data_IF_543246228378
#
_entry.id   IF_543246228378
#
_cell.length_a   1.000
_cell.length_b   1.000
_cell.length_c   1.000
_cell.angle_alpha   90.00
_cell.angle_beta   90.00
_cell.angle_gamma   90.00
#
_symmetry.space_group_name_H-M   'P 1'
#
loop_
_entity.id
_entity.type
_entity.pdbx_description
1 polymer ?
#
# COMPACT_ATOMS: atom_id res chain seq x y z
N UNK A 1 -4.65 24.90 -18.52
CA UNK A 1 -4.88 23.71 -18.21
C UNK A 1 -4.01 22.85 -16.66
N UNK A 2 -3.93 22.78 -15.78
CA UNK A 2 -2.79 22.68 -14.90
C UNK A 2 -2.77 21.08 -14.86
N UNK A 3 -3.52 20.27 -15.25
CA UNK A 3 -3.51 18.79 -15.72
C UNK A 3 -2.55 18.39 -16.93
N UNK A 4 -1.77 19.70 -17.41
CA UNK A 4 -0.98 19.18 -18.75
C UNK A 4 0.48 18.56 -17.74
N UNK A 5 0.71 19.87 -16.57
CA UNK A 5 1.55 19.15 -15.48
C UNK A 5 1.86 17.22 -15.75
N UNK A 6 0.88 16.74 -15.40
CA UNK A 6 0.52 15.87 -15.05
C UNK A 6 0.60 14.42 -16.29
N UNK A 7 0.04 15.00 -17.55
CA UNK A 7 0.69 14.27 -18.86
C UNK A 7 1.75 15.16 -19.08
N UNK A 8 2.73 15.59 -18.82
CA UNK A 8 3.54 15.79 -19.59
C UNK A 8 5.10 14.99 -18.53
N UNK A 9 4.72 14.88 -17.35
CA UNK A 9 5.27 13.90 -16.38
C UNK A 9 4.79 12.45 -17.05
N UNK A 10 3.25 11.82 -17.43
CA UNK A 10 3.30 11.17 -17.58
C UNK A 10 4.55 10.56 -19.11
N UNK A 11 3.85 11.42 -19.81
CA UNK A 11 4.85 11.29 -21.28
C UNK A 11 6.32 11.09 -20.97
N UNK A 12 6.94 12.16 -20.32
CA UNK A 12 8.41 11.88 -19.89
C UNK A 12 8.68 10.60 -19.85
N UNK A 13 8.24 9.93 -18.76
CA UNK A 13 7.91 8.61 -18.07
C UNK A 13 7.95 7.60 -19.38
N UNK A 14 6.84 7.46 -20.22
CA UNK A 14 6.75 6.84 -20.69
C UNK A 14 7.58 6.67 -21.92
N UNK A 15 8.07 7.72 -22.75
CA UNK A 15 8.92 7.89 -23.64
C UNK A 15 9.84 8.46 -23.62
N UNK A 16 10.31 8.35 -21.93
CA UNK A 16 12.06 9.02 -21.79
C UNK A 16 12.35 10.04 -22.37
N UNK A 17 11.30 11.00 -22.37
CA UNK A 17 11.67 12.12 -23.10
C UNK A 17 12.10 13.20 -22.05
N UNK A 18 12.77 14.05 -22.19
CA UNK A 18 13.74 15.33 -21.34
C UNK A 18 12.69 16.55 -21.45
N UNK A 19 12.19 16.37 -20.77
CA UNK A 19 11.67 18.09 -20.26
C UNK A 19 12.77 19.38 -21.40
N UNK A 20 11.94 20.05 -21.67
CA UNK A 20 12.62 21.41 -22.00
C UNK A 20 12.91 22.21 -20.57
N UNK A 21 13.88 22.84 -20.56
CA UNK A 21 14.48 23.87 -19.01
C UNK A 21 13.63 24.56 -19.03
N UNK A 22 12.63 24.96 -19.67
CA UNK A 22 11.92 25.98 -19.44
C UNK A 22 10.46 25.99 -18.62
N UNK A 23 10.54 24.23 -19.24
CA UNK A 23 9.42 23.72 -18.37
C UNK A 23 9.85 23.11 -17.15
N UNK A 24 10.95 22.39 -16.70
CA UNK A 24 11.58 22.25 -15.68
C UNK A 24 11.66 22.74 -15.01
N UNK A 25 12.06 23.85 -15.26
CA UNK A 25 11.70 25.28 -13.95
C UNK A 25 9.99 25.72 -13.67
N UNK A 26 9.05 25.77 -14.53
CA UNK A 26 7.81 25.90 -14.72
C UNK A 26 7.03 25.14 -13.43
N UNK A 27 7.57 23.72 -13.67
CA UNK A 27 6.44 22.91 -13.00
C UNK A 27 6.39 23.18 -11.69
N UNK A 28 7.49 23.32 -10.57
CA UNK A 28 7.85 23.03 -9.44
C UNK A 28 7.00 24.48 -8.79
N UNK A 29 7.01 25.85 -9.54
CA UNK A 29 6.60 27.16 -9.67
C UNK A 29 5.48 26.47 -9.62
N UNK A 30 4.26 25.93 -10.38
CA UNK A 30 2.99 26.15 -10.80
C UNK A 30 2.50 24.70 -10.07
N UNK A 31 3.19 23.67 -9.08
CA UNK A 31 2.24 22.24 -8.71
C UNK A 31 1.06 22.94 -8.09
N UNK A 32 0.91 24.13 -7.28
CA UNK A 32 0.16 24.75 -6.56
C UNK A 32 -1.30 24.82 -7.06
N UNK A 33 -1.28 24.77 -8.65
CA UNK A 33 -2.36 24.75 -9.82
C UNK A 33 -2.92 23.97 -9.75
N UNK A 34 -2.48 23.03 -9.32
CA UNK A 34 -3.72 21.43 -9.13
C UNK A 34 -4.40 21.42 -8.58
N UNK A 35 -4.81 22.55 -7.39
CA UNK A 35 -5.75 22.60 -6.53
C UNK A 35 -6.82 23.35 -6.97
N UNK A 36 -6.73 23.68 -8.11
CA UNK A 36 -7.98 24.23 -9.22
C UNK A 36 -8.36 23.67 -10.16
N UNK A 37 -8.20 22.29 -10.06
CA UNK A 37 -8.49 21.28 -10.49
C UNK A 37 -9.41 19.88 -9.98
N UNK A 38 -10.55 19.84 -10.62
CA UNK A 38 -11.69 18.92 -9.86
C UNK A 38 -11.03 18.09 -9.64
N UNK A 39 -11.38 17.29 -8.09
CA UNK A 39 -10.56 16.04 -7.38
C UNK A 39 -10.75 14.26 -8.29
N UNK A 40 -12.21 14.49 -8.94
CA UNK A 40 -12.04 13.41 -9.74
C UNK A 40 -11.01 13.41 -11.04
N UNK A 41 -10.68 14.83 -11.60
CA UNK A 41 -9.78 14.71 -12.71
C UNK A 41 -8.84 14.42 -12.68
N UNK A 42 -8.04 14.93 -11.15
CA UNK A 42 -7.03 14.06 -10.63
C UNK A 42 -6.39 12.75 -10.72
N UNK A 43 -7.31 12.69 -9.90
CA UNK A 43 -7.72 10.82 -9.63
C UNK A 43 -7.06 10.03 -10.82
N UNK A 44 -8.37 10.70 -12.10
CA UNK A 44 -7.87 9.71 -13.44
C UNK A 44 -6.59 9.86 -14.02
N UNK A 45 -5.82 10.82 -14.26
CA UNK A 45 -4.65 11.17 -14.51
C UNK A 45 -3.66 10.71 -13.55
N UNK A 46 -3.82 10.85 -12.21
CA UNK A 46 -2.80 9.80 -11.42
C UNK A 46 -2.56 8.48 -11.76
N UNK A 47 -3.93 8.16 -11.81
CA UNK A 47 -3.82 6.70 -12.55
C UNK A 47 -3.35 6.09 -13.70
N UNK A 48 -3.29 6.85 -14.35
CA UNK A 48 -2.63 6.84 -15.94
C UNK A 48 -1.12 7.28 -16.24
N UNK A 49 -0.49 7.81 -14.94
CA UNK A 49 0.58 7.99 -14.74
C UNK A 49 1.77 6.73 -13.67
N UNK A 50 0.35 6.17 -13.31
CA UNK A 50 0.90 5.24 -12.09
C UNK A 50 1.03 4.13 -12.70
N UNK A 51 0.12 3.97 -13.83
CA UNK A 51 -0.74 2.36 -14.70
C UNK A 51 0.03 2.55 -15.95
N UNK A 52 0.89 3.35 -16.93
CA UNK A 52 1.22 3.19 -17.67
C UNK A 52 2.37 2.08 -18.20
N UNK A 53 3.06 1.34 -17.23
CA UNK A 53 4.31 0.57 -17.42
C UNK A 53 5.61 1.28 -16.80
N UNK A 54 5.43 2.93 -16.82
CA UNK A 54 6.75 3.12 -16.41
C UNK A 54 6.33 4.29 -14.94
N UNK A 55 5.25 3.78 -14.19
CA UNK A 55 4.73 4.31 -13.03
C UNK A 55 5.81 4.61 -12.06
N UNK A 56 6.69 4.08 -11.77
CA UNK A 56 8.41 3.69 -11.26
C UNK A 56 9.04 5.22 -11.29
N UNK A 57 8.99 5.80 -12.69
CA UNK A 57 9.89 6.73 -13.20
C UNK A 57 8.71 8.17 -13.09
N UNK A 58 7.24 7.72 -13.11
CA UNK A 58 6.65 8.77 -13.45
C UNK A 58 6.26 9.46 -11.99
N UNK A 59 6.40 8.62 -10.57
CA UNK A 59 6.04 8.86 -9.32
C UNK A 59 7.44 9.59 -8.95
N UNK A 60 8.65 9.21 -9.18
CA UNK A 60 10.07 10.12 -8.97
C UNK A 60 9.95 11.32 -9.67
N UNK A 61 9.26 11.37 -10.90
CA UNK A 61 8.73 12.41 -11.44
C UNK A 61 8.34 13.53 -10.91
N UNK A 62 7.10 12.60 -10.52
CA UNK A 62 5.78 13.60 -9.25
C UNK A 62 6.93 14.62 -8.61
N UNK A 63 7.12 13.55 -7.80
CA UNK A 63 8.14 14.09 -6.58
C UNK A 63 9.00 15.26 -6.81
N UNK A 64 9.91 15.09 -7.51
CA UNK A 64 10.98 15.71 -8.27
C UNK A 64 11.03 17.47 -8.60
N UNK A 65 9.11 17.21 -9.02
CA UNK A 65 8.91 18.64 -9.60
C UNK A 65 7.70 19.27 -8.68
N UNK A 66 7.83 18.69 -7.40
CA UNK A 66 6.73 18.82 -5.91
C UNK A 66 5.59 18.96 -6.63
N UNK A 67 5.11 17.79 -7.43
CA UNK A 67 3.18 17.77 -7.94
C UNK A 67 3.12 16.82 -6.67
N UNK A 68 4.39 15.46 -6.30
CA UNK A 68 3.27 14.51 -5.72
C UNK A 68 2.81 15.62 -4.12
N UNK A 69 3.46 16.57 -3.51
CA UNK A 69 2.98 17.17 -2.23
C UNK A 69 1.62 18.41 -2.89
N UNK A 70 1.34 18.86 -3.70
CA UNK A 70 0.38 19.02 -4.38
C UNK A 70 -0.89 18.00 -4.28
N UNK A 71 -0.80 17.28 -4.73
CA UNK A 71 -1.57 15.92 -4.95
C UNK A 71 -2.21 15.39 -3.66
N UNK A 72 -1.47 14.94 -2.70
CA UNK A 72 -1.09 13.90 -1.78
C UNK A 72 -0.33 14.92 -0.41
N UNK A 73 -0.85 16.11 0.09
CA UNK A 73 -0.47 16.98 0.94
C UNK A 73 -0.56 16.13 2.41
N UNK A 74 -1.17 15.79 2.86
CA UNK A 74 -1.60 14.92 4.30
C UNK A 74 -0.58 13.60 3.68
N UNK A 75 -0.68 13.07 3.20
CA UNK A 75 0.44 11.41 2.81
C UNK A 75 1.84 11.57 2.89
N UNK A 76 2.03 12.53 1.99
CA UNK A 76 3.62 12.81 1.87
C UNK A 76 4.40 13.24 3.12
N UNK A 77 3.53 13.65 4.31
CA UNK A 77 4.01 14.25 5.44
C UNK A 77 4.37 12.95 6.27
N UNK A 78 4.14 11.87 5.94
CA UNK A 78 4.15 10.49 6.49
C UNK A 78 5.23 9.56 5.55
N UNK A 79 5.38 10.23 4.19
CA UNK A 79 6.42 9.32 3.40
C UNK A 79 7.71 9.68 4.12
N UNK A 80 8.86 8.24 4.38
CA UNK A 80 9.99 8.42 5.13
C UNK A 80 11.19 8.91 3.13
N UNK A 81 12.19 8.96 3.68
CA UNK A 81 12.94 9.34 2.82
C UNK A 81 13.32 7.85 1.70
N UNK A 82 13.01 7.01 2.65
CA UNK A 82 13.09 5.47 1.91
C UNK A 82 11.72 5.62 1.18
N UNK A 83 10.55 5.49 1.73
CA UNK A 83 9.46 5.91 0.56
C UNK A 83 9.89 7.03 -0.42
N UNK A 84 10.59 7.77 -0.88
CA UNK A 84 10.48 8.37 -2.15
C UNK A 84 11.74 7.90 -2.80
N UNK A 85 13.08 7.79 -2.25
CA UNK A 85 14.63 8.04 -3.19
C UNK A 85 14.95 6.67 -2.98
N UNK A 86 14.64 5.39 -2.02
CA UNK A 86 15.82 4.30 -2.37
C UNK A 86 14.94 2.94 -3.01
N UNK A 87 15.81 2.07 -3.58
CA UNK A 87 15.75 1.21 -4.42
C UNK A 87 14.62 0.42 -3.62
N UNK A 88 14.48 0.26 -2.41
CA UNK A 88 13.87 -1.19 -1.94
C UNK A 88 13.09 0.13 -0.85
N UNK A 89 12.29 1.11 -0.79
CA UNK A 89 11.12 1.72 -0.06
C UNK A 89 10.02 1.26 -0.82
N UNK A 90 8.95 0.73 0.16
CA UNK A 90 7.75 0.39 0.14
C UNK A 90 7.11 0.88 -1.28
N UNK A 91 6.86 1.94 -1.30
CA UNK A 91 5.94 2.86 -2.98
C UNK A 91 6.93 2.36 -4.14
N UNK A 92 8.26 2.77 -3.96
CA UNK A 92 9.25 2.31 -5.49
C UNK A 92 9.10 1.17 -5.82
N UNK A 93 9.50 0.29 -4.86
CA UNK A 93 9.03 -1.50 -5.16
C UNK A 93 7.75 -1.76 -5.95
N UNK A 94 6.49 -1.41 -4.68
CA UNK A 94 5.31 -1.75 -5.34
C UNK A 94 5.05 -0.92 -6.58
N UNK A 95 5.71 0.12 -7.07
CA UNK A 95 5.85 0.67 -8.26
C UNK A 95 6.20 -0.46 -9.69
N UNK A 96 7.28 -0.54 -9.31
CA UNK A 96 8.46 -1.32 -10.09
C UNK A 96 7.93 -2.69 -10.79
N UNK A 97 7.32 -3.36 -9.24
CA UNK A 97 6.36 -4.63 -9.72
C UNK A 97 5.19 -4.57 -10.28
N UNK A 98 4.81 -3.61 -10.62
CA UNK A 98 3.39 -2.77 -11.24
C UNK A 98 3.93 -2.85 -12.62
N UNK A 99 5.05 -1.80 -12.84
CA UNK A 99 5.55 -1.71 -14.14
C UNK A 99 5.71 -2.88 -14.48
N UNK A 100 6.41 -3.86 -13.58
CA UNK A 100 6.53 -5.69 -14.31
C UNK A 100 5.08 -6.21 -14.82
N UNK A 101 4.90 -6.11 -14.30
CA UNK A 101 3.23 -7.08 -14.46
C UNK A 101 2.92 -6.59 -15.72
N UNK A 102 2.48 -4.92 -15.66
CA UNK A 102 2.31 -4.58 -16.92
C UNK A 102 2.77 -4.96 -18.50
N UNK A 103 3.74 -5.11 -17.91
CA UNK A 103 5.48 -5.65 -19.26
C UNK A 103 5.00 -6.97 -19.18
N UNK A 104 4.96 -8.05 -18.39
CA UNK A 104 4.54 -9.31 -18.40
C UNK A 104 2.93 -9.70 -18.98
N UNK A 105 2.12 -8.25 -19.12
CA UNK A 105 0.87 -8.47 -19.52
C UNK A 105 -0.30 -9.31 -18.47
N UNK A 106 0.83 -8.99 -16.83
CA UNK A 106 -0.65 -9.68 -15.98
C UNK A 106 -1.72 -8.16 -15.50
N UNK A 107 -2.46 -8.99 -14.74
CA UNK A 107 -3.50 -7.69 -14.63
C UNK A 107 -3.18 -7.08 -13.41
N UNK A 108 -3.55 -5.86 -13.09
CA UNK A 108 -3.07 -5.24 -12.12
C UNK A 108 -4.13 -4.23 -11.79
N UNK A 109 -4.42 -3.96 -10.41
CA UNK A 109 -5.48 -2.92 -9.78
C UNK A 109 -5.21 -1.73 -9.34
N UNK A 110 -6.12 -0.79 -9.37
CA UNK A 110 -5.10 0.56 -8.99
C UNK A 110 -5.68 0.84 -7.42
N UNK A 111 -6.70 0.15 -6.76
CA UNK A 111 -7.13 0.15 -5.58
C UNK A 111 -5.85 -0.35 -4.57
N UNK A 112 -4.46 -0.93 -5.20
CA UNK A 112 -3.38 -1.87 -4.67
C UNK A 112 -2.28 -0.77 -4.36
N UNK A 113 -1.98 -0.17 -5.31
CA UNK A 113 -1.14 0.86 -5.14
C UNK A 113 -1.29 1.77 -4.65
N UNK A 114 -2.71 2.36 -4.49
CA UNK A 114 -3.05 3.23 -3.47
C UNK A 114 -3.11 2.94 -2.16
N UNK A 115 -3.45 1.61 -2.05
CA UNK A 115 -3.51 0.82 -0.69
C UNK A 115 -1.44 0.66 0.07
N UNK A 116 -0.81 1.10 -1.32
CA UNK A 116 0.70 1.07 -0.87
C UNK A 116 0.63 2.51 -0.52
N UNK A 117 0.58 3.58 -1.57
CA UNK A 117 0.62 5.12 -1.26
C UNK A 117 0.18 5.47 0.16
N UNK A 118 -0.72 5.38 0.50
CA UNK A 118 -1.56 5.90 1.59
C UNK A 118 -1.44 5.11 3.06
N UNK A 119 -0.43 3.96 3.16
CA UNK A 119 -0.71 2.94 3.85
C UNK A 119 0.34 3.63 5.43
N UNK A 120 1.16 4.23 4.79
CA UNK A 120 1.95 5.00 6.47
C UNK A 120 1.09 5.87 7.00
N UNK A 121 0.46 6.63 6.33
CA UNK A 121 -0.68 7.78 6.68
C UNK A 121 -1.52 6.48 7.60
N UNK A 122 -2.47 5.34 7.26
CA UNK A 122 -3.15 4.47 7.99
C UNK A 122 -2.42 3.74 8.89
N UNK A 123 -1.14 3.70 8.76
CA UNK A 123 -0.76 3.16 10.21
C UNK A 123 -0.57 4.25 11.28
N UNK A 124 0.02 5.05 10.87
CA UNK A 124 0.42 6.60 11.94
C UNK A 124 -0.83 7.04 12.53
N UNK A 125 -2.18 6.95 11.90
CA UNK A 125 -3.29 7.28 12.59
C UNK A 125 -3.64 5.99 13.74
N UNK A 126 -3.47 5.31 12.88
CA UNK A 126 -3.84 3.74 13.66
C UNK A 126 -3.09 3.14 15.41
N UNK A 127 -1.76 4.06 15.22
CA UNK A 127 -1.09 3.73 16.63
C UNK A 127 -1.10 4.65 17.48
N UNK A 128 -2.18 5.41 17.21
CA UNK A 128 -2.34 7.09 18.17
C UNK A 128 -3.66 6.11 18.91
N UNK A 129 -4.01 5.28 19.05
CA UNK A 129 -5.96 4.60 18.98
C UNK A 129 -5.28 3.19 19.96
N UNK A 130 -4.51 2.83 20.98
CA UNK A 130 -4.74 1.59 21.19
C UNK A 130 -5.68 0.80 22.11
N UNK A 131 -6.00 -0.46 21.64
CA UNK A 131 -7.21 -1.05 21.67
C UNK A 131 -7.13 -2.43 21.67
N UNK A 132 -7.62 -3.40 22.25
CA UNK A 132 -7.38 -4.79 22.13
C UNK A 132 -8.21 -5.17 20.68
N UNK A 133 -8.17 -6.82 20.64
CA UNK A 133 -8.52 -7.08 19.02
C UNK A 133 -9.31 -6.62 18.43
N UNK A 134 -10.85 -6.37 18.83
CA UNK A 134 -11.82 -5.69 18.25
C UNK A 134 -11.77 -4.27 17.79
N UNK A 135 -11.04 -3.53 18.27
CA UNK A 135 -10.64 -1.92 18.75
C UNK A 135 -9.59 -1.99 17.32
N UNK A 136 -8.86 -3.01 16.65
CA UNK A 136 -7.96 -2.99 15.55
C UNK A 136 -8.55 -3.06 14.78
N UNK A 137 -9.56 -3.00 14.23
CA UNK A 137 -10.33 -3.32 13.03
C UNK A 137 -11.06 -2.01 12.90
N UNK A 138 -11.50 -1.31 13.84
CA UNK A 138 -12.64 -0.49 14.14
C UNK A 138 -11.60 1.01 13.80
N UNK A 139 -9.96 0.79 14.55
CA UNK A 139 -9.22 1.88 14.37
C UNK A 139 -8.21 1.89 13.18
N UNK A 140 -8.69 0.50 12.72
CA UNK A 140 -7.97 1.06 10.99
C UNK A 140 -9.20 1.43 9.99
N UNK A 141 -10.60 1.10 10.32
CA UNK A 141 -11.41 2.28 9.36
C UNK A 141 -11.75 3.04 10.06
N UNK A 142 -11.87 3.68 11.20
CA UNK A 142 -11.72 5.27 11.29
C UNK A 142 -10.66 5.83 11.00
N UNK A 143 -9.34 4.98 10.62
CA UNK A 143 -8.66 5.64 10.16
C UNK A 143 -8.01 5.90 8.91
N UNK A 144 -8.59 4.74 8.11
CA UNK A 144 -8.76 4.63 6.65
C UNK A 144 -9.75 6.03 6.49
N UNK A 145 -11.11 6.13 7.08
CA UNK A 145 -12.01 6.81 6.47
C UNK A 145 -10.85 8.28 6.75
N UNK A 146 -10.37 8.70 8.11
CA UNK A 146 -9.39 10.16 7.89
C UNK A 146 -8.93 10.64 6.89
N UNK A 147 -7.95 9.27 6.84
CA UNK A 147 -7.09 9.55 5.22
C UNK A 147 -7.73 9.59 3.69
N UNK A 148 -8.84 9.01 3.86
CA UNK A 148 -9.92 9.53 2.44
C UNK A 148 -10.62 10.65 2.54
N UNK A 149 -10.84 11.12 3.45
CA UNK A 149 -11.59 12.55 3.76
C UNK A 149 -10.54 13.52 4.01
N UNK A 150 -9.41 13.29 4.20
CA UNK A 150 -8.24 14.52 4.40
C UNK A 150 -7.31 14.19 2.26
N UNK A 151 -7.66 13.24 1.72
CA UNK A 151 -7.74 13.53 0.59
C UNK A 151 -8.32 14.13 -0.40
N UNK A 152 -9.69 13.57 0.35
CA UNK A 152 -10.77 14.28 -0.61
C UNK A 152 -10.66 15.70 -1.44
N UNK A 153 -10.11 16.69 -0.71
CA UNK A 153 -10.13 17.97 -1.57
C UNK A 153 -9.53 17.74 -2.67
N UNK A 154 -8.11 17.63 -2.78
CA UNK A 154 -6.81 17.22 -3.51
C UNK A 154 -7.32 16.00 -4.74
N UNK A 155 -7.65 14.68 -4.40
CA UNK A 155 -7.44 13.75 -5.37
C UNK A 155 -9.21 12.37 -4.63
N UNK A 156 -10.03 12.94 -5.25
CA UNK A 156 -11.55 12.17 -4.93
C UNK A 156 -11.15 10.58 -5.46
N UNK A 157 -10.68 9.71 -4.47
CA UNK A 157 -10.82 8.16 -4.64
C UNK A 157 -12.41 7.47 -4.98
N UNK A 158 -12.67 6.82 -6.20
CA UNK A 158 -13.77 6.46 -6.28
C UNK A 158 -13.99 5.11 -5.18
N UNK A 159 -15.47 5.23 -4.38
CA UNK A 159 -15.42 4.03 -3.20
C UNK A 159 -15.70 2.66 -3.76
N UNK A 160 -16.06 2.35 -4.88
CA UNK A 160 -15.81 1.01 -5.42
C UNK A 160 -14.21 1.00 -5.23
N UNK A 161 -13.14 1.80 -4.98
CA UNK A 161 -11.84 1.66 -5.29
C UNK A 161 -11.05 1.83 -3.79
N UNK A 162 -11.73 2.82 -3.08
CA UNK A 162 -11.68 2.65 -1.52
C UNK A 162 -11.62 1.46 -0.84
N UNK A 163 -12.95 1.04 -1.12
CA UNK A 163 -13.49 -0.41 -0.56
C UNK A 163 -12.32 -1.23 -0.97
N UNK A 164 -12.11 -1.62 -2.24
CA UNK A 164 -11.13 -2.44 -2.05
C UNK A 164 -9.55 -2.53 -1.35
N UNK A 165 -9.12 -0.91 -0.86
CA UNK A 165 -8.03 -0.27 -0.19
C UNK A 165 -8.28 -0.87 1.36
N UNK A 166 -9.60 -0.67 1.71
CA UNK A 166 -9.91 -0.90 3.07
C UNK A 166 -9.87 -2.74 3.06
N UNK A 167 -10.70 -3.47 2.43
CA UNK A 167 -10.15 -4.97 2.37
C UNK A 167 -8.74 -5.62 2.47
N UNK A 168 -7.89 -4.49 1.83
CA UNK A 168 -6.27 -4.94 1.29
C UNK A 168 -5.76 -4.67 2.49
N UNK A 169 -5.96 -3.41 3.12
CA UNK A 169 -5.49 -3.26 4.54
C UNK A 169 -5.76 -4.04 5.60
N UNK A 170 -7.13 -4.72 6.05
CA UNK A 170 -7.58 -4.94 7.19
C UNK A 170 -7.34 -6.77 6.66
N UNK A 171 -6.40 -6.98 5.57
CA UNK A 171 -5.88 -8.41 5.36
C UNK A 171 -4.67 -7.99 5.77
N UNK A 172 -3.62 -7.34 5.96
CA UNK A 172 -2.60 -7.13 6.57
C UNK A 172 -2.52 -7.61 7.83
N UNK A 173 -3.70 -7.21 8.88
CA UNK A 173 -3.82 -7.34 10.02
C UNK A 173 -3.55 -8.73 10.28
N UNK A 174 -5.09 -9.57 9.06
CA UNK A 174 -5.42 -10.94 9.26
C UNK A 174 -4.25 -11.69 8.87
N UNK A 175 -3.65 -11.51 7.92
CA UNK A 175 -1.80 -11.61 7.88
C UNK A 175 -0.50 -12.23 8.16
N UNK A 176 -0.88 -10.68 9.38
CA UNK A 176 0.12 -10.96 10.52
C UNK A 176 -0.18 -11.63 12.13
N UNK A 177 -1.74 -11.92 11.63
CA UNK A 177 -1.97 -12.39 13.00
C UNK A 177 -2.19 -13.96 12.70
N UNK A 178 -2.03 -14.85 11.46
CA UNK A 178 -2.10 -16.55 11.36
C UNK A 178 -2.75 -16.90 12.19
N UNK A 179 -4.21 -16.79 11.91
CA UNK A 179 -5.27 -17.18 12.69
C UNK A 179 -5.55 -18.69 12.15
N UNK A 180 -5.41 -19.82 13.29
CA UNK A 180 -5.58 -21.04 12.55
C UNK A 180 -7.16 -21.38 11.64
N UNK A 181 -7.86 -20.75 12.63
CA UNK A 181 -9.34 -21.06 11.88
C UNK A 181 -9.06 -19.96 10.85
N UNK A 182 -8.51 -19.17 10.72
CA UNK A 182 -9.05 -17.87 9.29
C UNK A 182 -8.14 -18.34 8.28
N UNK A 183 -6.70 -19.55 8.63
CA UNK A 183 -6.41 -19.59 7.19
C UNK A 183 -6.43 -20.08 5.82
N UNK A 184 -7.27 -20.69 6.03
CA UNK A 184 -8.43 -21.71 4.39
C UNK A 184 -8.84 -20.33 4.18
N UNK A 185 -9.50 -20.06 4.82
CA UNK A 185 -10.77 -18.50 4.62
C UNK A 185 -9.86 -17.14 3.66
N UNK A 186 -8.38 -17.07 4.52
CA UNK A 186 -7.41 -15.90 3.53
C UNK A 186 -6.82 -16.82 2.35
N UNK A 187 -6.33 -17.79 2.15
CA UNK A 187 -6.02 -18.22 1.16
C UNK A 187 -7.29 -18.45 -0.35
N UNK A 188 -8.32 -18.14 0.12
CA UNK A 188 -9.63 -18.06 -0.92
C UNK A 188 -10.02 -16.72 -0.85
N UNK A 189 -9.70 -15.74 -0.39
CA UNK A 189 -10.20 -14.72 -0.43
C UNK A 189 -9.92 -13.97 -1.34
N UNK A 190 -10.82 -13.28 -2.46
CA UNK A 190 -9.98 -12.96 -3.55
C UNK A 190 -9.51 -11.72 -3.96
N UNK A 191 -9.07 -11.51 -2.74
CA UNK A 191 -7.93 -10.25 -2.66
C UNK A 191 -6.84 -10.45 -1.98
N UNK A 192 -6.48 -12.17 -1.79
CA UNK A 192 -5.38 -12.77 -1.11
C UNK A 192 -4.33 -12.59 -1.93
N UNK A 193 -4.35 -12.41 -3.12
CA UNK A 193 -2.59 -12.23 -3.92
C UNK A 193 -2.19 -10.57 -3.50
N UNK A 194 -3.42 -9.73 -3.81
CA UNK A 194 -2.73 -8.22 -3.92
C UNK A 194 -2.85 -8.24 -2.26
N UNK A 195 -2.88 -8.10 -1.32
CA UNK A 195 -2.50 -8.31 0.07
C UNK A 195 -1.36 -8.97 0.46
N UNK A 196 -0.77 -10.81 -0.25
CA UNK A 196 -0.04 -11.20 0.02
C UNK A 196 1.42 -10.42 -0.67
N UNK A 197 1.02 -9.94 -2.17
CA UNK A 197 2.19 -9.17 -2.88
C UNK A 197 2.18 -7.76 -2.03
N UNK A 198 1.37 -7.38 -1.20
CA UNK A 198 1.63 -5.92 -0.29
C UNK A 198 2.52 -6.54 1.02
N UNK A 199 2.07 -7.33 1.37
CA UNK A 199 2.54 -8.58 2.45
C UNK A 199 4.12 -8.63 2.90
N UNK A 200 4.82 -9.36 1.05
CA UNK A 200 6.46 -9.45 0.81
C UNK A 200 6.22 -8.24 0.28
N UNK A 201 5.86 -6.87 0.29
CA UNK A 201 6.73 -5.98 -0.07
C UNK A 201 7.27 -4.84 1.63
N UNK A 202 6.44 -5.31 2.33
CA UNK A 202 6.30 -4.55 3.86
C UNK A 202 7.79 -5.63 4.33
N UNK A 203 7.58 -6.88 4.20
CA UNK A 203 8.80 -7.61 4.45
C UNK A 203 10.15 -7.05 3.67
N UNK A 204 10.09 -6.80 2.45
CA UNK A 204 11.76 -6.44 1.74
C UNK A 204 11.64 -4.94 2.48
N UNK A 205 10.70 -3.83 3.00
CA UNK A 205 10.48 -2.73 3.50
C UNK A 205 11.10 -2.97 5.19
N UNK A 206 11.25 -3.99 5.48
CA UNK A 206 11.60 -4.10 7.15
C UNK A 206 10.90 -4.00 7.97
N UNK A 207 9.08 -3.61 7.97
CA UNK A 207 8.44 -3.64 8.55
C UNK A 207 7.48 -4.63 9.28
N UNK A 208 7.75 -6.29 8.67
CA UNK A 208 7.04 -7.35 9.22
C UNK A 208 8.70 -8.45 9.29
N UNK A 209 8.22 -9.37 10.01
CA UNK A 209 9.57 -10.31 9.53
C UNK A 209 9.56 -10.90 8.15
N UNK A 210 10.72 -11.35 7.53
CA UNK A 210 10.38 -12.26 6.64
C UNK A 210 10.10 -13.51 6.43
N UNK A 211 10.43 -14.08 7.59
CA UNK A 211 10.24 -15.45 8.29
C UNK A 211 8.17 -15.31 8.53
N UNK A 212 7.42 -14.24 8.26
CA UNK A 212 5.92 -13.87 8.00
C UNK A 212 6.17 -14.27 6.62
N UNK A 213 6.68 -13.77 5.64
CA UNK A 213 6.44 -13.61 4.50
C UNK A 213 6.93 -15.29 3.93
N UNK A 214 8.04 -15.97 4.04
CA UNK A 214 7.95 -17.44 3.81
C UNK A 214 7.17 -18.15 4.07
N UNK A 215 6.43 -18.05 5.65
CA UNK A 215 5.01 -18.81 5.83
C UNK A 215 4.19 -18.81 5.15
N UNK A 216 3.67 -17.31 4.54
CA UNK A 216 2.82 -17.22 3.42
C UNK A 216 3.10 -17.37 2.14
N UNK A 217 4.30 -17.89 1.99
CA UNK A 217 5.25 -18.33 0.43
C UNK A 217 4.86 -19.82 0.44
N UNK A 218 4.92 -20.31 1.17
CA UNK A 218 5.26 -21.76 1.38
C UNK A 218 3.82 -22.33 1.52
N UNK A 219 3.07 -21.72 2.38
CA UNK A 219 1.69 -22.56 2.28
C UNK A 219 0.77 -22.49 1.07
N UNK A 220 0.96 -21.30 0.26
CA UNK A 220 0.66 -21.52 -1.03
C UNK A 220 0.94 -22.80 -2.17
N UNK A 221 2.26 -23.37 -1.69
CA UNK A 221 3.25 -24.29 -2.48
C UNK A 221 2.50 -25.31 -2.23
N UNK A 222 2.21 -25.97 -1.23
CA UNK A 222 2.17 -26.93 -0.32
C UNK A 222 0.52 -27.82 -0.92
N UNK A 223 0.81 -28.86 -0.57
CA UNK A 223 -0.42 -29.61 -1.58
C UNK A 223 -1.45 -29.81 0.07
N UNK A 224 -2.90 -29.91 0.09
CA UNK A 224 -4.04 -29.94 0.81
C UNK A 224 -3.38 -30.60 2.05
N UNK A 225 -3.13 -31.53 2.15
CA UNK A 225 -2.86 -32.63 3.41
C UNK A 225 -1.64 -31.39 4.19
N UNK A 226 -0.98 -31.17 3.96
CA UNK A 226 0.60 -30.20 4.50
C UNK A 226 0.05 -29.12 4.85
N UNK A 227 -0.96 -28.42 4.79
CA UNK A 227 -1.51 -27.27 4.73
C UNK A 227 -2.12 -27.34 5.53
N UNK A 228 -3.32 -28.63 6.24
CA UNK A 228 -3.99 -28.93 7.39
C UNK A 228 -2.82 -28.77 8.70
N UNK A 229 -1.87 -29.52 8.24
CA UNK A 229 -0.47 -29.90 9.28
C UNK A 229 0.10 -28.88 10.01
N UNK A 230 0.22 -27.75 8.59
CA UNK A 230 1.20 -26.81 9.35
C UNK A 230 -0.05 -25.62 10.21
N UNK A 231 -1.42 -25.92 9.57
CA UNK A 231 -2.17 -24.72 10.75
C UNK A 231 -2.47 -25.40 12.04
N UNK A 232 -2.82 -27.10 11.82
CA UNK A 232 -2.83 -27.41 13.00
C UNK A 232 -1.23 -27.71 14.23
N UNK A 233 0.09 -27.77 13.73
CA UNK A 233 0.87 -26.75 14.40
C UNK A 233 1.33 -25.41 15.07
N UNK A 234 0.64 -24.38 13.78
CA UNK A 234 0.69 -23.28 14.73
C UNK A 234 -0.35 -22.98 15.72
N UNK A 235 -1.91 -23.98 15.77
CA UNK A 235 -2.40 -23.97 16.57
C UNK A 235 -1.70 -24.47 17.97
N UNK A 236 -0.78 -25.36 17.97
CA UNK A 236 -0.47 -26.05 19.17
C UNK A 236 0.74 -25.44 20.15
N UNK A 237 1.72 -24.84 19.09
CA UNK A 237 2.26 -23.20 19.24
C UNK A 237 1.80 -22.33 20.17
N UNK A 238 0.46 -21.64 19.15
CA UNK A 238 -0.10 -20.55 20.71
C UNK A 238 -1.04 -21.31 21.63
N UNK A 239 -1.66 -22.36 21.75
CA UNK A 239 -1.85 -23.00 23.05
C UNK A 239 -0.67 -22.99 24.50
N UNK A 240 0.54 -23.47 24.09
CA UNK A 240 1.90 -23.44 24.60
C UNK A 240 2.32 -22.08 25.47
N UNK A 241 2.05 -20.74 24.41
CA UNK A 241 2.36 -19.84 24.82
C UNK A 241 1.20 -19.26 25.31
N UNK A 242 0.31 -19.45 25.54
CA UNK A 242 -0.64 -19.02 26.74
C UNK A 242 -1.04 -19.93 27.87
N UNK A 243 -0.47 -21.07 27.91
CA UNK A 243 -0.28 -21.54 29.08
C UNK A 243 1.34 -21.31 30.09
N UNK A 244 2.06 -21.18 29.28
CA UNK A 244 3.24 -20.70 30.04
C UNK A 244 3.16 -18.63 30.72
N UNK A 245 2.67 -18.19 29.98
CA UNK A 245 2.14 -17.07 30.01
C UNK A 245 0.72 -16.72 31.49
N UNK A 246 0.79 -17.65 31.84
CA UNK A 246 -0.78 -17.41 32.71
C UNK A 246 0.02 -18.27 33.88
N UNK A 247 1.05 -18.97 33.89
CA UNK A 247 1.82 -19.89 34.94
C UNK A 247 2.35 -18.34 35.97
N UNK A 248 3.22 -17.84 34.81
CA UNK A 248 4.18 -16.24 34.98
C UNK A 248 2.98 -15.44 35.70
N UNK A 249 1.56 -14.83 35.38
CA UNK A 249 1.13 -14.35 36.11
C UNK A 249 0.33 -14.65 37.60
N UNK A 250 0.47 -15.94 37.81
CA UNK A 250 0.10 -16.77 39.11
C UNK A 250 1.48 -16.81 40.42
N UNK A 251 2.50 -16.36 39.92
CA UNK A 251 3.40 -16.55 40.52
C UNK A 251 3.51 -15.17 41.09
N UNK A 252 3.48 -13.71 40.80
CA UNK A 252 3.70 -12.64 41.44
C UNK A 252 2.15 -11.56 41.99
#
# INVERSE_FOLDING_TARGET
DPVRMLRAVRFKAKLDLRLDAKMEELLPRMAGALTTVSPPRLFEEIIKVLHNGHGAVGFQALDRYGLLQSLFPSATQHFSEQDLNKKNGLIPCALRNTDQRLADRKPVISPFLFSVLLWRQVQQYSRMKSGGNHAIFETLHQSADRVLQELHPTVRIPRRISAVMIEIWELQIRLEQRRPRTIKRLLSHRRFRAAYDFLLLRAGAGEVSDSLADWWTEIQEMPPADVQRMIQELGKSGSQRKISGRKKRKRT
#
